data_IF_466120356873
#
_entry.id   IF_466120356873
#
_cell.length_a   1.000
_cell.length_b   1.000
_cell.length_c   1.000
_cell.angle_alpha   90.00
_cell.angle_beta   90.00
_cell.angle_gamma   90.00
#
_symmetry.space_group_name_H-M   'P 1'
#
loop_
_entity.id
_entity.type
_entity.pdbx_description
1 polymer ?
#
# COMPACT_ATOMS: atom_id res chain seq x y z
N UNK A 1 42.88 -9.08 -4.19
CA UNK A 1 41.48 -9.19 -3.54
C UNK A 1 40.87 -9.39 -4.00
N UNK A 2 39.84 -10.48 -4.21
CA UNK A 2 38.70 -10.94 -4.48
C UNK A 2 37.17 -10.15 -3.87
N UNK A 3 36.60 -9.49 -5.00
CA UNK A 3 35.03 -9.09 -3.88
C UNK A 3 34.30 -10.32 -3.93
N UNK A 4 33.46 -10.11 -2.66
CA UNK A 4 32.41 -11.61 -2.86
C UNK A 4 31.37 -10.95 -3.83
N UNK A 5 30.43 -11.86 -4.17
CA UNK A 5 29.57 -11.34 -5.15
C UNK A 5 28.44 -11.98 -4.38
N UNK A 6 28.12 -10.57 -4.92
CA UNK A 6 26.25 -10.29 -3.96
C UNK A 6 25.21 -11.66 -4.28
N UNK A 7 24.66 -12.08 -3.24
CA UNK A 7 23.41 -13.12 -4.27
C UNK A 7 22.85 -12.40 -4.82
N UNK A 8 22.24 -13.26 -5.48
CA UNK A 8 20.90 -12.84 -6.38
C UNK A 8 19.76 -13.79 -5.69
N UNK A 9 18.65 -13.40 -5.57
CA UNK A 9 17.18 -14.10 -5.08
C UNK A 9 16.90 -14.43 -5.90
N UNK A 10 16.39 -15.74 -6.04
CA UNK A 10 15.11 -16.14 -7.21
C UNK A 10 13.86 -16.82 -7.00
N UNK A 11 12.89 -16.09 -6.92
CA UNK A 11 11.99 -16.65 -7.05
C UNK A 11 11.75 -18.21 -8.40
N UNK A 12 11.68 -19.31 -7.47
CA UNK A 12 12.03 -20.90 -8.30
C UNK A 12 10.57 -21.53 -8.62
N UNK A 13 10.36 -22.15 -9.63
CA UNK A 13 9.65 -23.40 -9.34
C UNK A 13 9.87 -23.97 -10.95
N UNK A 14 10.26 -25.34 -10.35
CA UNK A 14 10.44 -26.39 -11.52
C UNK A 14 9.59 -26.48 -12.90
N UNK A 15 10.63 -27.03 -13.94
CA UNK A 15 10.03 -27.21 -15.47
C UNK A 15 9.59 -28.00 -16.88
N UNK A 16 9.25 -27.81 -17.40
CA UNK A 16 8.89 -28.77 -18.18
C UNK A 16 9.07 -27.87 -19.79
N UNK A 17 9.85 -28.37 -21.10
CA UNK A 17 10.13 -27.98 -21.89
C UNK A 17 9.84 -27.64 -23.37
N UNK A 18 10.81 -27.19 -24.07
CA UNK A 18 10.52 -25.46 -25.06
C UNK A 18 10.71 -26.79 -26.38
N UNK A 19 10.38 -25.90 -27.63
CA UNK A 19 10.63 -26.20 -28.89
C UNK A 19 10.98 -24.36 -29.83
N UNK A 20 11.23 -24.11 -30.81
CA UNK A 20 11.98 -23.14 -31.18
C UNK A 20 11.84 -22.24 -32.83
N UNK A 21 12.00 -21.24 -32.89
CA UNK A 21 12.61 -21.03 -34.14
C UNK A 21 12.01 -19.65 -34.71
N UNK A 22 12.54 -18.60 -34.59
CA UNK A 22 13.77 -17.82 -36.16
C UNK A 22 12.58 -17.76 -37.31
N UNK A 23 12.57 -17.03 -38.01
CA UNK A 23 13.48 -15.43 -37.93
C UNK A 23 12.49 -14.71 -38.74
N UNK A 24 12.18 -12.85 -39.25
CA UNK A 24 13.24 -12.16 -38.75
C UNK A 24 12.81 -10.64 -38.77
N UNK A 25 12.83 -9.36 -39.00
CA UNK A 25 12.41 -8.14 -38.89
C UNK A 25 12.83 -7.21 -39.82
N UNK A 26 12.48 -6.00 -40.03
CA UNK A 26 11.64 -5.38 -41.56
C UNK A 26 12.80 -4.21 -42.14
N UNK A 27 12.36 -3.83 -42.98
CA UNK A 27 12.76 -2.49 -43.52
C UNK A 27 11.74 -1.36 -43.22
N UNK A 28 12.12 0.01 -42.98
CA UNK A 28 10.63 0.96 -42.41
C UNK A 28 10.82 2.23 -43.94
N UNK A 29 9.10 2.56 -43.74
CA UNK A 29 8.50 3.42 -44.81
C UNK A 29 8.17 5.03 -44.03
N UNK A 30 9.08 5.80 -44.35
CA UNK A 30 8.45 7.04 -43.88
C UNK A 30 7.09 7.61 -43.10
N UNK A 31 6.87 8.46 -42.49
CA UNK A 31 5.44 9.48 -42.33
C UNK A 31 5.67 10.21 -43.06
N UNK A 32 4.19 11.01 -43.03
CA UNK A 32 4.29 12.38 -43.08
C UNK A 32 2.92 12.97 -41.77
N UNK A 33 2.82 14.45 -41.84
CA UNK A 33 3.26 15.61 -40.80
C UNK A 33 1.84 15.81 -39.56
N UNK A 34 2.42 16.59 -38.95
CA UNK A 34 1.64 17.49 -37.91
C UNK A 34 0.28 18.18 -38.36
N UNK A 35 -0.45 18.13 -37.46
CA UNK A 35 -1.43 19.24 -37.21
C UNK A 35 -1.98 19.91 -35.90
N UNK A 36 -2.06 20.86 -35.57
CA UNK A 36 -1.78 21.48 -34.07
C UNK A 36 -3.29 22.02 -33.43
N UNK A 37 -3.53 21.94 -32.03
CA UNK A 37 -4.67 22.29 -31.23
C UNK A 37 -5.71 23.14 -31.33
N UNK A 38 -6.66 23.04 -30.80
CA UNK A 38 -7.29 24.32 -29.86
C UNK A 38 -7.49 24.13 -28.40
N UNK A 39 -6.65 25.25 -28.04
CA UNK A 39 -7.17 25.38 -26.21
C UNK A 39 -8.69 25.73 -25.94
N UNK A 40 -8.99 25.40 -24.67
CA UNK A 40 -10.15 25.96 -24.18
C UNK A 40 -9.92 25.94 -22.14
N UNK A 41 -10.39 27.00 -21.29
CA UNK A 41 -10.07 27.53 -20.20
C UNK A 41 -10.37 26.82 -19.10
N UNK A 42 -9.58 27.05 -18.31
CA UNK A 42 -9.57 27.15 -16.71
C UNK A 42 -10.79 27.14 -15.73
N UNK A 43 -10.79 25.96 -14.94
CA UNK A 43 -11.46 26.48 -13.73
C UNK A 43 -10.90 26.41 -12.54
N UNK A 44 -10.66 26.99 -11.59
CA UNK A 44 -9.81 26.97 -10.59
C UNK A 44 -10.65 26.59 -9.44
N UNK A 45 -10.37 25.40 -8.41
CA UNK A 45 -10.61 25.50 -7.01
C UNK A 45 -9.60 25.21 -5.99
N UNK A 46 -9.67 25.23 -5.01
CA UNK A 46 -9.58 25.37 -3.88
C UNK A 46 -7.89 25.18 -3.62
N UNK A 47 -6.83 25.56 -3.48
CA UNK A 47 -5.43 24.99 -2.39
C UNK A 47 -5.66 24.84 -1.11
N UNK A 48 -5.90 23.50 -1.20
CA UNK A 48 -5.64 23.31 0.67
C UNK A 48 -4.34 23.38 0.65
N UNK A 49 -3.67 23.85 1.59
CA UNK A 49 -2.25 24.02 2.19
C UNK A 49 -1.74 22.55 2.86
N UNK A 50 -1.39 21.63 1.97
CA UNK A 50 -1.12 20.73 2.81
C UNK A 50 0.73 21.42 3.07
N UNK A 51 1.36 21.27 4.07
CA UNK A 51 2.47 21.49 4.43
C UNK A 51 3.05 20.62 3.42
N UNK A 52 3.83 20.82 2.46
CA UNK A 52 4.31 19.81 1.70
C UNK A 52 5.92 19.49 2.55
N UNK A 53 6.25 18.71 3.15
CA UNK A 53 7.18 17.76 3.94
C UNK A 53 7.69 17.37 2.15
N UNK A 54 8.83 18.36 1.97
CA UNK A 54 10.00 17.90 1.56
C UNK A 54 10.62 15.99 1.34
N UNK A 55 10.21 15.82 0.35
CA UNK A 55 10.78 14.51 0.12
C UNK A 55 12.75 14.42 -0.16
N UNK A 56 13.12 13.48 1.06
CA UNK A 56 14.27 13.17 1.30
C UNK A 56 14.60 13.16 -0.22
N UNK A 57 16.07 14.14 -0.61
CA UNK A 57 17.11 14.29 -1.60
C UNK A 57 18.65 13.35 -1.75
N UNK A 58 18.51 12.55 -2.24
CA UNK A 58 19.86 12.22 -2.33
C UNK A 58 20.86 13.52 -3.07
N UNK A 59 22.32 13.06 -2.48
CA UNK A 59 23.15 13.90 -3.12
C UNK A 59 23.09 14.05 -4.66
N UNK A 60 22.80 13.60 -5.39
CA UNK A 60 22.44 13.28 -6.25
C UNK A 60 21.37 12.67 -7.42
N UNK A 61 20.61 13.63 -8.01
CA UNK A 61 19.36 13.27 -8.81
C UNK A 61 19.78 11.45 -9.74
N UNK A 62 19.36 10.32 -9.03
CA UNK A 62 19.84 9.26 -10.48
C UNK A 62 19.02 9.94 -11.70
N UNK A 63 19.90 9.29 -12.99
CA UNK A 63 19.17 9.10 -14.02
C UNK A 63 18.23 7.95 -14.17
N UNK A 64 17.06 8.19 -14.62
CA UNK A 64 15.79 6.73 -14.81
C UNK A 64 15.76 6.99 -16.13
N UNK A 65 15.87 5.45 -16.66
CA UNK A 65 15.80 5.00 -18.14
C UNK A 65 14.76 3.92 -17.84
N UNK A 66 14.60 3.66 -19.32
CA UNK A 66 13.83 2.68 -19.48
C UNK A 66 14.35 1.75 -21.12
N UNK A 67 14.08 0.58 -20.64
CA UNK A 67 14.52 -0.53 -21.91
C UNK A 67 13.26 -1.63 -22.03
N UNK A 68 13.24 -1.83 -23.33
CA UNK A 68 11.97 -2.20 -23.40
C UNK A 68 12.76 -3.71 -24.96
N UNK A 69 13.01 -4.50 -23.73
CA UNK A 69 13.74 -5.74 -24.97
C UNK A 69 12.97 -6.33 -26.44
N UNK A 70 11.21 -5.94 -25.75
CA UNK A 70 10.63 -6.84 -26.98
C UNK A 70 9.39 -5.95 -27.11
N UNK A 71 8.71 -4.77 -28.05
CA UNK A 71 7.88 -4.01 -28.23
C UNK A 71 6.72 -4.80 -28.59
N UNK A 72 6.45 -6.01 -28.89
CA UNK A 72 5.76 -6.95 -29.63
C UNK A 72 4.96 -7.62 -28.68
N UNK A 73 5.64 -8.08 -27.29
CA UNK A 73 4.92 -8.78 -26.29
C UNK A 73 3.83 -8.06 -26.06
N UNK A 74 2.65 -9.13 -25.28
CA UNK A 74 1.45 -8.45 -24.76
C UNK A 74 2.17 -7.93 -22.92
N UNK A 75 2.52 -7.99 -22.78
CA UNK A 75 3.11 -7.40 -21.43
C UNK A 75 3.72 -5.87 -21.83
N UNK A 76 4.66 -5.96 -22.35
CA UNK A 76 5.07 -4.59 -22.82
C UNK A 76 4.07 -3.24 -23.80
N UNK A 77 3.45 -4.33 -24.48
CA UNK A 77 2.37 -3.30 -24.89
C UNK A 77 1.15 -3.22 -23.71
N UNK A 78 1.12 -4.25 -22.47
CA UNK A 78 0.37 -3.91 -21.50
C UNK A 78 0.77 -2.41 -21.10
N UNK A 79 2.56 -3.00 -20.28
CA UNK A 79 2.84 -1.38 -19.80
C UNK A 79 2.85 0.02 -20.27
N UNK A 80 2.71 0.10 -21.56
CA UNK A 80 2.82 1.31 -22.46
C UNK A 80 1.04 1.67 -22.25
N UNK A 81 0.76 0.77 -22.09
CA UNK A 81 -1.24 1.11 -21.84
C UNK A 81 -1.72 1.92 -20.76
N UNK A 82 -1.01 1.31 -19.86
CA UNK A 82 -1.39 0.92 -18.14
C UNK A 82 -0.73 2.36 -17.33
N UNK A 83 0.52 2.34 -17.98
CA UNK A 83 1.61 3.22 -17.08
C UNK A 83 2.63 4.19 -17.81
N UNK A 84 2.57 5.35 -17.22
CA UNK A 84 3.88 6.34 -18.05
C UNK A 84 5.16 6.01 -17.56
N UNK A 85 6.09 5.61 -17.75
CA UNK A 85 7.42 5.18 -17.21
C UNK A 85 7.88 6.11 -16.27
N UNK A 86 8.07 7.25 -16.76
CA UNK A 86 9.09 8.55 -16.42
C UNK A 86 8.02 8.90 -15.12
N UNK A 87 6.69 9.17 -14.66
CA UNK A 87 6.06 9.74 -13.39
C UNK A 87 6.24 7.82 -12.59
N UNK A 88 5.74 7.34 -13.34
CA UNK A 88 5.75 5.86 -12.35
C UNK A 88 7.02 5.63 -11.80
N UNK A 89 8.51 5.66 -11.93
CA UNK A 89 9.72 5.54 -11.61
C UNK A 89 10.40 6.97 -10.34
N UNK A 90 9.47 8.00 -11.08
CA UNK A 90 9.51 9.04 -10.01
C UNK A 90 8.80 8.89 -8.66
N UNK A 91 7.58 8.54 -8.84
CA UNK A 91 6.69 8.25 -7.91
C UNK A 91 6.83 7.19 -7.05
N UNK A 92 8.02 6.15 -7.53
CA UNK A 92 8.58 5.18 -6.75
C UNK A 92 9.53 5.55 -6.34
N UNK A 93 10.77 6.51 -6.74
CA UNK A 93 11.88 6.78 -6.23
C UNK A 93 11.50 7.80 -4.82
N UNK A 94 10.38 8.97 -5.33
CA UNK A 94 10.23 9.25 -3.75
C UNK A 94 9.38 8.59 -2.94
N UNK A 95 8.79 7.39 -3.36
CA UNK A 95 8.23 6.51 -1.87
C UNK A 95 9.35 6.04 -1.42
N UNK A 96 10.30 5.50 -1.83
CA UNK A 96 11.31 4.97 -1.33
C UNK A 96 11.94 5.68 -0.15
N UNK A 97 12.40 7.13 -1.09
CA UNK A 97 13.08 7.65 0.31
C UNK A 97 12.37 8.66 1.30
N UNK A 98 11.17 8.66 0.86
CA UNK A 98 10.01 9.36 1.97
C UNK A 98 10.09 8.32 3.05
N UNK A 99 9.79 7.03 2.57
CA UNK A 99 9.58 5.88 3.40
C UNK A 99 10.69 5.80 4.54
N UNK A 100 12.12 5.50 3.54
CA UNK A 100 13.07 5.18 4.58
C UNK A 100 14.36 6.02 5.30
N UNK A 101 13.99 7.00 4.41
CA UNK A 101 15.23 8.24 4.74
C UNK A 101 14.68 9.34 5.16
N UNK A 102 13.38 10.14 5.40
CA UNK A 102 12.90 10.76 5.38
C UNK A 102 13.31 11.30 7.42
N UNK A 103 13.95 12.48 7.26
CA UNK A 103 14.59 13.48 8.60
C UNK A 103 16.25 12.79 8.60
N UNK A 104 16.21 11.90 7.92
CA UNK A 104 17.83 11.20 7.54
C UNK A 104 19.15 12.42 7.31
N UNK A 105 20.26 12.52 7.73
CA UNK A 105 20.99 12.92 6.82
C UNK A 105 21.54 12.55 5.38
N UNK A 106 21.55 13.06 4.30
CA UNK A 106 21.99 12.83 2.89
C UNK A 106 23.08 11.85 2.83
N UNK A 107 23.58 12.13 3.34
CA UNK A 107 24.76 10.08 3.29
C UNK A 107 24.18 9.45 4.12
N UNK A 108 23.02 9.23 4.60
CA UNK A 108 22.51 8.19 4.47
C UNK A 108 22.13 7.64 3.73
N UNK A 109 21.67 8.13 2.48
CA UNK A 109 21.42 7.38 1.17
C UNK A 109 22.58 7.33 0.33
N UNK A 110 22.09 5.38 0.04
CA UNK A 110 22.93 5.19 -0.94
C UNK A 110 23.19 5.96 -2.62
N UNK A 111 24.35 5.87 -2.65
CA UNK A 111 24.34 7.15 -3.72
C UNK A 111 23.73 6.36 -5.12
N UNK A 112 23.10 5.79 -5.31
CA UNK A 112 22.88 5.34 -6.66
C UNK A 112 22.62 6.03 -7.56
N UNK A 113 23.50 6.03 -9.02
CA UNK A 113 23.66 6.62 -9.54
C UNK A 113 22.59 7.09 -11.16
N UNK A 114 21.98 5.77 -11.34
CA UNK A 114 21.26 5.72 -12.21
C UNK A 114 20.20 4.71 -12.05
N UNK A 115 18.45 4.73 -12.79
CA UNK A 115 18.23 3.62 -12.76
C UNK A 115 17.63 2.88 -13.97
N UNK A 116 17.76 1.58 -14.56
CA UNK A 116 17.12 1.59 -15.78
C UNK A 116 16.21 0.14 -15.63
N UNK A 117 14.86 0.60 -15.71
CA UNK A 117 13.53 -0.32 -16.19
C UNK A 117 13.98 -0.70 -17.31
N UNK A 118 14.04 -2.47 -16.71
CA UNK A 118 14.12 -3.56 -18.22
C UNK A 118 12.98 -4.58 -18.69
N UNK A 119 12.37 -4.07 -19.15
CA UNK A 119 10.84 -4.99 -19.69
C UNK A 119 11.75 -6.40 -21.15
N UNK A 120 11.74 -7.45 -20.31
CA UNK A 120 11.93 -8.75 -21.14
C UNK A 120 11.28 -9.67 -20.40
N UNK A 121 11.29 -11.02 -21.69
CA UNK A 121 10.73 -12.27 -20.98
C UNK A 121 12.18 -12.94 -20.36
N UNK A 122 11.68 -13.44 -19.48
CA UNK A 122 12.64 -13.89 -18.43
C UNK A 122 11.89 -14.93 -17.68
N UNK A 123 12.02 -15.87 -16.42
CA UNK A 123 11.50 -16.75 -15.64
C UNK A 123 11.50 -15.64 -14.27
N UNK A 124 10.45 -16.07 -13.64
CA UNK A 124 9.91 -15.52 -12.02
C UNK A 124 9.10 -14.21 -12.58
N UNK A 125 8.73 -13.16 -11.72
CA UNK A 125 8.68 -12.11 -11.90
C UNK A 125 9.43 -10.69 -11.91
N UNK A 126 10.20 -10.59 -11.42
CA UNK A 126 11.15 -9.39 -11.23
C UNK A 126 12.76 -9.50 -10.57
N UNK A 127 13.44 -8.96 -10.85
CA UNK A 127 14.36 -8.74 -9.64
C UNK A 127 15.22 -7.35 -10.09
N UNK A 128 16.36 -7.01 -9.09
CA UNK A 128 17.30 -5.82 -9.34
C UNK A 128 18.51 -6.57 -9.03
N UNK A 129 19.51 -5.24 -9.57
CA UNK A 129 20.88 -6.05 -9.75
C UNK A 129 21.54 -4.25 -9.87
N UNK A 130 22.94 -4.14 -9.13
CA UNK A 130 23.56 -3.26 -9.99
C UNK A 130 24.88 -4.15 -10.84
N UNK A 131 25.27 -2.70 -11.69
CA UNK A 131 25.91 -3.57 -12.48
C UNK A 131 27.41 -3.83 -12.01
N UNK A 132 28.20 -4.70 -12.93
CA UNK A 132 29.24 -5.88 -11.82
C UNK A 132 30.01 -4.86 -11.66
N UNK A 133 30.73 -3.78 -13.08
CA UNK A 133 31.76 -2.67 -12.82
C UNK A 133 31.57 -1.89 -11.82
N UNK A 134 30.17 -1.25 -11.25
CA UNK A 134 29.83 -0.45 -10.67
C UNK A 134 27.88 -0.62 -10.10
N UNK A 135 27.95 -0.56 -8.49
CA UNK A 135 26.87 -1.06 -8.56
C UNK A 135 25.93 -0.06 -7.87
N UNK A 136 26.23 1.02 -7.96
CA UNK A 136 25.50 2.63 -7.93
C UNK A 136 24.65 2.76 -9.12
N UNK A 137 24.97 1.77 -10.23
CA UNK A 137 24.03 1.71 -11.49
C UNK A 137 23.52 0.61 -11.60
N UNK A 138 21.99 0.48 -11.23
CA UNK A 138 20.88 -0.41 -10.23
C UNK A 138 20.17 -1.18 -12.30
N UNK A 139 19.66 -1.96 -12.13
CA UNK A 139 19.29 -2.57 -13.67
C UNK A 139 17.68 -2.90 -12.59
N UNK A 140 16.36 -3.00 -12.80
CA UNK A 140 15.16 -3.40 -12.52
C UNK A 140 14.98 -4.43 -13.40
N UNK A 141 14.77 -5.36 -13.66
CA UNK A 141 13.96 -6.33 -15.20
C UNK A 141 12.83 -6.89 -14.59
N UNK A 142 11.83 -6.79 -15.24
CA UNK A 142 10.66 -7.29 -15.12
C UNK A 142 9.95 -8.03 -15.87
N UNK A 143 9.69 -9.34 -15.78
CA UNK A 143 8.74 -10.10 -16.88
C UNK A 143 7.97 -9.83 -18.06
N UNK A 144 7.92 -9.78 -18.71
CA UNK A 144 6.89 -9.29 -19.57
C UNK A 144 5.82 -10.31 -19.70
N UNK A 145 5.94 -11.61 -19.42
CA UNK A 145 5.56 -13.25 -19.48
C UNK A 145 4.60 -12.92 -18.28
N UNK A 146 5.09 -12.58 -17.18
CA UNK A 146 4.23 -12.51 -16.04
C UNK A 146 3.42 -11.66 -16.35
N UNK A 147 3.49 -10.10 -16.37
CA UNK A 147 2.56 -9.09 -16.83
C UNK A 147 1.73 -9.78 -17.58
N UNK A 148 1.48 -10.46 -18.48
CA UNK A 148 0.89 -11.08 -19.04
C UNK A 148 -0.39 -12.13 -18.51
N UNK A 149 -0.05 -12.22 -17.42
CA UNK A 149 -0.71 -13.47 -16.82
C UNK A 149 -1.61 -12.67 -15.54
N UNK A 150 -1.36 -11.31 -15.27
CA UNK A 150 -2.09 -10.88 -14.52
C UNK A 150 -3.58 -10.22 -14.75
N UNK A 151 -4.49 -10.24 -14.18
CA UNK A 151 -6.01 -9.90 -14.51
C UNK A 151 -6.21 -8.60 -15.31
N UNK A 152 -6.11 -8.29 -16.13
CA UNK A 152 -6.24 -6.49 -16.70
C UNK A 152 -7.28 -5.78 -15.69
N UNK A 153 -8.00 -5.99 -14.83
CA UNK A 153 -8.94 -5.45 -13.78
C UNK A 153 -7.67 -4.74 -12.51
N UNK A 154 -6.43 -5.25 -12.25
CA UNK A 154 -5.45 -5.20 -11.45
C UNK A 154 -4.30 -4.98 -11.97
N UNK A 155 -4.24 -4.98 -13.08
CA UNK A 155 -2.61 -5.14 -13.86
C UNK A 155 -1.90 -4.07 -13.57
N UNK A 156 -2.55 -2.60 -13.94
CA UNK A 156 -1.66 -1.29 -13.21
C UNK A 156 -1.20 -1.52 -11.95
N UNK A 157 -2.07 -1.50 -11.06
CA UNK A 157 -1.69 -1.87 -9.86
C UNK A 157 -0.35 -2.84 -9.19
N UNK A 158 -0.63 -4.07 -10.38
CA UNK A 158 0.47 -4.82 -9.94
C UNK A 158 1.65 -4.49 -10.19
N UNK A 159 1.95 -4.17 -11.45
CA UNK A 159 3.13 -3.69 -12.27
C UNK A 159 3.52 -2.24 -11.68
N UNK A 160 3.10 -1.44 -10.58
CA UNK A 160 3.29 -0.25 -10.25
C UNK A 160 3.68 -0.66 -8.20
N UNK A 161 3.15 -2.06 -7.87
CA UNK A 161 3.56 -2.72 -6.71
C UNK A 161 4.77 -3.23 -6.86
N UNK A 162 5.11 -4.10 -7.89
CA UNK A 162 6.27 -4.73 -8.35
C UNK A 162 7.54 -3.65 -8.67
N UNK A 163 7.50 -2.25 -9.28
CA UNK A 163 8.23 -1.72 -9.73
C UNK A 163 8.54 -0.85 -7.69
N UNK A 164 8.01 -0.59 -7.39
CA UNK A 164 7.72 -0.35 -5.84
C UNK A 164 8.62 -1.01 -4.70
N UNK A 165 9.09 -2.62 -5.41
CA UNK A 165 8.82 -3.38 -4.36
C UNK A 165 10.58 -3.49 -4.71
N UNK A 166 10.82 -3.59 -6.45
CA UNK A 166 12.38 -3.46 -6.61
C UNK A 166 12.96 -1.66 -6.92
N UNK A 167 11.91 -1.12 -6.34
CA UNK A 167 12.93 0.21 -6.31
C UNK A 167 13.33 0.39 -4.95
N UNK A 168 12.82 -0.18 -4.34
CA UNK A 168 13.35 -0.55 -2.61
C UNK A 168 15.08 -0.74 -2.70
N UNK A 169 15.08 -2.25 -3.52
CA UNK A 169 16.98 -2.96 -3.83
C UNK A 169 17.41 -2.06 -4.23
N UNK A 170 17.02 -0.67 -4.75
CA UNK A 170 18.26 0.12 -5.57
C UNK A 170 18.62 1.55 -4.82
N UNK A 171 17.94 1.47 -3.17
CA UNK A 171 18.51 2.59 -1.71
C UNK A 171 18.73 1.90 -0.42
N UNK A 172 17.95 0.08 -0.60
CA UNK A 172 18.09 -0.66 0.84
C UNK A 172 19.47 -0.51 1.23
N UNK A 173 19.50 -0.33 2.71
CA UNK A 173 20.63 -0.73 3.59
C UNK A 173 20.59 -2.55 3.63
N UNK A 174 21.55 -3.51 3.45
CA UNK A 174 21.79 -4.63 3.34
C UNK A 174 22.74 -5.22 4.67
N UNK A 175 23.00 -4.89 5.41
CA UNK A 175 24.06 -5.06 6.32
C UNK A 175 25.63 -5.68 5.42
N UNK A 176 25.87 -4.90 4.12
CA UNK A 176 27.01 -5.49 3.78
C UNK A 176 26.56 -7.00 3.12
N UNK A 177 25.70 -7.26 3.16
CA UNK A 177 24.67 -8.54 2.21
C UNK A 177 24.62 -9.28 3.65
N UNK A 178 25.16 -9.50 4.25
CA UNK A 178 24.63 -10.60 5.65
C UNK A 178 23.37 -10.20 6.32
N UNK A 179 22.04 -9.08 6.40
CA UNK A 179 21.10 -9.10 6.34
C UNK A 179 20.33 -10.40 5.91
N UNK A 180 19.51 -11.08 6.66
CA UNK A 180 18.23 -11.88 6.52
C UNK A 180 17.69 -12.10 5.33
N UNK A 181 17.89 -12.88 4.13
CA UNK A 181 17.18 -12.45 3.31
C UNK A 181 15.24 -11.60 2.94
N UNK A 182 14.84 -12.26 4.42
CA UNK A 182 13.12 -12.00 3.96
C UNK A 182 13.00 -11.12 5.08
N UNK A 183 14.12 -10.33 5.82
CA UNK A 183 14.23 -9.43 6.23
C UNK A 183 14.39 -8.31 4.87
N UNK A 184 15.02 -8.18 4.18
CA UNK A 184 15.51 -7.68 2.95
C UNK A 184 13.80 -7.55 2.09
N UNK A 185 13.31 -8.92 1.80
CA UNK A 185 12.68 -8.73 0.55
C UNK A 185 10.87 -8.31 1.61
N UNK A 186 11.03 -8.67 3.27
CA UNK A 186 10.55 -8.11 3.71
C UNK A 186 9.90 -6.03 3.91
N UNK A 187 11.17 -5.93 3.94
CA UNK A 187 11.17 -4.09 3.68
C UNK A 187 10.67 -3.75 2.54
N UNK A 188 11.06 -4.56 1.30
CA UNK A 188 10.72 -3.89 0.37
C UNK A 188 9.21 -4.18 -0.29
N UNK A 189 8.53 -5.18 0.33
CA UNK A 189 7.13 -5.31 0.37
C UNK A 189 6.27 -4.64 1.69
N UNK A 190 6.91 -4.10 2.59
CA UNK A 190 6.24 -2.99 3.60
C UNK A 190 6.57 -1.43 2.57
N UNK A 191 7.25 -1.18 2.21
CA UNK A 191 7.71 -0.17 1.10
C UNK A 191 6.28 0.15 0.48
N UNK A 192 6.28 -1.41 -0.75
CA UNK A 192 4.72 -1.50 -1.25
C UNK A 192 3.44 -1.68 -0.56
N UNK A 193 3.39 -2.14 0.58
CA UNK A 193 2.04 -1.77 1.70
C UNK A 193 2.00 -0.20 1.85
N UNK A 194 3.03 0.63 2.55
CA UNK A 194 2.90 1.64 2.54
C UNK A 194 2.58 2.58 1.76
N UNK A 195 2.81 2.33 0.02
CA UNK A 195 2.69 2.56 -1.09
C UNK A 195 1.07 2.41 -1.73
N UNK A 196 0.20 1.60 -0.82
CA UNK A 196 -0.85 1.83 -1.14
C UNK A 196 -1.07 0.16 -2.12
N UNK A 197 0.01 -0.43 -2.67
CA UNK A 197 -0.25 -1.58 -3.55
C UNK A 197 -0.04 -2.85 -3.01
N UNK A 198 -0.51 -3.01 -1.84
CA UNK A 198 -0.14 -4.64 -1.36
C UNK A 198 -1.22 -5.79 -2.47
N UNK A 199 -1.18 -6.38 -2.59
CA UNK A 199 -1.42 -7.24 -3.42
C UNK A 199 -3.08 -7.76 -2.60
N UNK A 200 -4.49 -8.13 -3.13
CA UNK A 200 -5.52 -8.60 -2.63
C UNK A 200 -5.73 -9.66 -1.77
N UNK A 201 -4.66 -10.57 -2.40
CA UNK A 201 -4.44 -11.93 -1.78
C UNK A 201 -2.94 -11.78 -0.32
N UNK A 202 -2.85 -10.97 -0.44
CA UNK A 202 -2.30 -10.70 1.53
C UNK A 202 -2.53 -10.67 2.24
N UNK A 203 -2.40 -11.40 3.71
CA UNK A 203 -3.41 -11.66 4.71
C UNK A 203 -2.41 -11.44 5.64
N UNK A 204 -2.72 -11.02 7.13
CA UNK A 204 -1.86 -10.95 8.11
C UNK A 204 -2.03 -12.12 8.70
N UNK A 205 -0.68 -13.07 8.81
CA UNK A 205 -0.78 -14.20 9.27
C UNK A 205 1.15 -13.91 10.27
N UNK A 206 1.06 -15.28 11.36
CA UNK A 206 2.39 -15.88 11.94
C UNK A 206 2.42 -16.93 11.44
N UNK A 207 2.46 -17.89 10.16
CA UNK A 207 2.35 -19.35 10.31
C UNK A 207 3.23 -19.83 10.03
N UNK A 208 4.69 -18.97 10.52
CA UNK A 208 5.90 -18.97 10.00
C UNK A 208 6.67 -18.91 10.79
N UNK A 209 8.39 -18.49 10.63
CA UNK A 209 9.18 -17.85 10.97
C UNK A 209 9.14 -16.09 10.83
N UNK A 210 9.92 -15.20 11.18
CA UNK A 210 9.35 -13.45 11.34
C UNK A 210 10.06 -13.50 9.54
N UNK A 211 11.26 -13.65 9.46
CA UNK A 211 12.12 -13.61 7.85
C UNK A 211 12.04 -14.36 6.92
N UNK A 212 10.41 -15.16 6.98
CA UNK A 212 10.30 -15.63 5.43
C UNK A 212 10.33 -14.49 3.98
N UNK A 213 10.21 -13.12 4.70
CA UNK A 213 10.09 -12.17 3.41
C UNK A 213 8.25 -11.98 3.14
N UNK A 214 8.52 -11.09 2.10
CA UNK A 214 7.59 -10.55 1.41
C UNK A 214 5.99 -10.35 2.48
N UNK A 215 4.54 -10.28 2.01
CA UNK A 215 3.57 -9.58 2.53
C UNK A 215 3.77 -10.24 4.18
N UNK A 216 4.03 -11.62 4.67
CA UNK A 216 4.66 -12.10 6.05
C UNK A 216 5.30 -11.14 6.96
N UNK A 217 6.51 -10.70 6.38
CA UNK A 217 7.53 -9.95 7.12
C UNK A 217 7.25 -8.83 7.11
N UNK A 218 6.25 -7.86 5.85
CA UNK A 218 6.11 -6.81 5.77
C UNK A 218 4.98 -6.38 6.63
N UNK A 219 3.94 -7.20 6.87
CA UNK A 219 2.65 -7.20 8.07
C UNK A 219 3.32 -6.93 9.63
N UNK A 220 4.42 -7.40 9.76
CA UNK A 220 5.18 -7.41 11.21
C UNK A 220 5.96 -6.42 11.28
N UNK A 221 6.52 -5.86 9.92
CA UNK A 221 7.13 -4.21 10.13
C UNK A 221 6.17 -3.22 10.57
N UNK A 222 4.94 -3.36 9.69
CA UNK A 222 3.81 -2.41 9.97
C UNK A 222 3.41 -2.30 11.33
N UNK A 223 3.15 -3.70 12.01
CA UNK A 223 2.35 -4.14 13.33
C UNK A 223 3.91 -3.55 14.59
N UNK A 224 5.38 -3.51 14.18
CA UNK A 224 6.15 -3.12 14.96
C UNK A 224 6.22 -1.32 14.83
N UNK A 225 5.54 -0.47 13.74
CA UNK A 225 5.68 0.90 13.64
C UNK A 225 4.35 0.87 14.26
N UNK A 226 3.28 0.54 14.62
CA UNK A 226 1.99 0.69 15.48
C UNK A 226 2.71 -0.01 17.24
N UNK A 227 3.35 -0.60 17.46
CA UNK A 227 3.70 -0.33 18.85
C UNK A 227 5.26 -0.06 19.39
N UNK A 228 5.79 0.87 18.50
CA UNK A 228 7.65 0.95 18.64
C UNK A 228 7.24 2.22 18.03
N UNK A 229 6.36 2.35 16.91
CA UNK A 229 6.46 3.80 16.02
C UNK A 229 6.65 3.58 15.04
N UNK A 230 5.75 5.09 14.21
CA UNK A 230 6.19 5.00 12.72
C UNK A 230 7.22 4.99 11.87
N UNK A 231 8.50 4.99 12.81
CA UNK A 231 9.59 5.36 12.42
C UNK A 231 10.74 4.01 12.27
N UNK A 232 10.02 2.76 13.06
CA UNK A 232 11.05 1.11 13.40
C UNK A 232 11.89 0.89 12.32
N UNK A 233 10.86 0.87 10.88
CA UNK A 233 11.56 0.25 9.92
C UNK A 233 12.32 1.25 9.02
N UNK A 234 12.41 2.56 9.65
CA UNK A 234 13.47 3.89 8.88
C UNK A 234 14.66 3.35 9.77
N UNK A 235 14.40 3.06 10.96
CA UNK A 235 15.88 3.03 12.29
C UNK A 235 16.18 1.82 11.73
N UNK A 236 15.68 0.42 11.24
CA UNK A 236 16.41 -0.62 11.42
C UNK A 236 17.08 -0.87 9.66
N UNK A 237 16.31 0.13 8.68
CA UNK A 237 17.29 0.32 7.39
C UNK A 237 18.42 0.86 7.50
N UNK A 238 18.59 1.95 8.70
CA UNK A 238 19.38 2.53 9.00
C UNK A 238 20.72 1.94 9.97
N UNK A 239 20.15 1.03 10.73
CA UNK A 239 20.95 0.32 11.60
C UNK A 239 21.94 -0.92 10.41
N UNK A 240 21.54 -1.25 9.12
CA UNK A 240 22.21 -2.01 8.66
C UNK A 240 22.98 -1.26 7.65
N UNK A 241 23.15 0.21 7.70
CA UNK A 241 24.16 0.91 7.22
C UNK A 241 25.24 0.14 7.68
N UNK A 242 26.28 -0.20 6.28
CA UNK A 242 27.68 -0.19 6.88
C UNK A 242 28.24 -1.32 7.58
N UNK A 243 27.17 -2.10 8.22
CA UNK A 243 27.23 -3.23 9.49
C UNK A 243 27.61 -4.61 8.84
N UNK A 244 28.13 -5.33 9.78
CA UNK A 244 27.67 -6.78 9.76
C UNK A 244 26.13 -7.20 10.46
N UNK A 245 25.39 -7.72 9.90
CA UNK A 245 24.01 -7.76 10.19
C UNK A 245 24.06 -8.93 12.08
N UNK A 246 23.77 -8.16 13.09
CA UNK A 246 24.15 -9.00 14.37
C UNK A 246 22.21 -8.79 14.85
N UNK A 247 21.84 -9.14 15.11
CA UNK A 247 20.18 -9.83 15.62
C UNK A 247 19.51 -9.19 16.44
N UNK A 248 20.37 -9.23 17.79
CA UNK A 248 19.51 -8.53 19.06
C UNK A 248 20.50 -7.26 19.55
N UNK A 249 21.54 -7.07 18.74
CA UNK A 249 21.87 -5.78 18.72
C UNK A 249 20.90 -4.37 17.41
N UNK A 250 20.59 -4.93 16.25
CA UNK A 250 19.73 -4.58 15.81
C UNK A 250 18.29 -3.82 16.32
N UNK A 251 17.48 -5.09 16.72
CA UNK A 251 16.44 -5.05 17.23
C UNK A 251 16.40 -4.36 18.57
N UNK A 252 17.34 -4.82 19.83
CA UNK A 252 16.96 -4.24 21.07
C UNK A 252 17.13 -2.50 20.75
N UNK A 253 18.65 -2.25 19.58
CA UNK A 253 18.70 -0.64 19.59
C UNK A 253 16.96 -0.26 18.63
N UNK A 254 16.29 -0.86 17.99
CA UNK A 254 15.38 -0.18 17.48
C UNK A 254 13.87 -0.25 18.41
N UNK A 255 14.06 -1.51 18.98
CA UNK A 255 12.57 -1.22 19.66
C UNK A 255 12.80 -1.69 21.10
N UNK A 256 14.07 -2.07 21.37
CA UNK A 256 14.31 -2.07 23.00
C UNK A 256 14.21 -3.65 23.52
N UNK A 257 14.11 -4.33 22.35
CA UNK A 257 13.98 -5.70 22.67
C UNK A 257 14.23 -7.03 21.95
N UNK A 258 14.51 -8.10 22.08
CA UNK A 258 14.83 -9.22 20.92
C UNK A 258 13.79 -9.55 20.25
N UNK A 259 14.24 -9.72 18.89
CA UNK A 259 13.16 -10.21 17.84
C UNK A 259 11.96 -11.26 17.96
N UNK A 260 12.54 -12.55 18.90
CA UNK A 260 12.11 -13.53 19.19
C UNK A 260 10.87 -12.83 20.16
N UNK A 261 11.02 -12.20 20.99
CA UNK A 261 9.65 -11.78 22.25
C UNK A 261 9.12 -10.75 21.15
N UNK A 262 9.64 -9.90 20.15
CA UNK A 262 8.80 -9.40 18.85
C UNK A 262 7.99 -10.18 18.26
N UNK A 263 8.25 -11.05 17.78
CA UNK A 263 7.52 -11.78 16.86
C UNK A 263 6.76 -12.83 17.41
N UNK A 264 6.79 -13.08 19.06
CA UNK A 264 6.04 -13.93 19.92
C UNK A 264 4.79 -12.66 20.46
N UNK A 265 5.06 -11.86 20.70
CA UNK A 265 4.00 -10.34 20.73
C UNK A 265 2.88 -10.09 19.63
N UNK A 266 3.48 -10.37 18.11
CA UNK A 266 2.80 -10.09 16.97
C UNK A 266 2.14 -11.14 17.13
N UNK A 267 2.49 -12.55 17.46
CA UNK A 267 1.94 -14.07 17.08
C UNK A 267 0.50 -13.54 18.00
N UNK A 268 1.07 -13.12 19.16
CA UNK A 268 -0.68 -12.78 20.08
C UNK A 268 -1.51 -11.97 20.08
N UNK A 269 -0.71 -10.78 19.22
CA UNK A 269 -2.05 -9.69 18.59
C UNK A 269 -2.55 -10.25 17.51
N UNK A 270 -2.40 -10.95 16.84
CA UNK A 270 -3.18 -11.85 15.69
C UNK A 270 -4.35 -12.83 16.53
N UNK A 271 -3.99 -13.57 17.70
CA UNK A 271 -4.72 -14.48 18.25
C UNK A 271 -6.32 -13.31 18.85
N UNK A 272 -5.45 -12.40 19.55
CA UNK A 272 -6.63 -11.34 20.03
C UNK A 272 -7.02 -10.56 19.08
N UNK A 273 -6.84 -10.45 17.91
CA UNK A 273 -7.65 -9.60 16.71
C UNK A 273 -8.52 -11.13 16.47
N UNK A 274 -8.23 -11.93 16.33
CA UNK A 274 -9.09 -12.90 15.66
C UNK A 274 -10.32 -13.44 17.11
N UNK A 275 -9.75 -13.54 18.22
CA UNK A 275 -10.69 -13.90 19.26
C UNK A 275 -11.97 -12.69 19.41
N UNK A 276 -11.40 -11.13 19.23
CA UNK A 276 -12.30 -10.59 18.81
C UNK A 276 -13.30 -10.47 17.79
N UNK A 277 -12.71 -10.05 16.87
CA UNK A 277 -13.90 -11.27 15.81
C UNK A 277 -14.69 -11.63 15.71
N UNK A 278 -14.40 -12.79 16.72
CA UNK A 278 -15.28 -13.93 16.80
C UNK A 278 -16.39 -13.74 18.14
N UNK A 279 -15.94 -12.77 19.05
CA UNK A 279 -17.27 -12.32 20.27
C UNK A 279 -17.52 -11.27 19.19
N UNK A 280 -17.17 -10.28 18.71
CA UNK A 280 -17.96 -9.40 17.84
C UNK A 280 -19.24 -9.60 16.91
N UNK A 281 -18.71 -10.95 15.61
CA UNK A 281 -19.76 -11.73 15.38
C UNK A 281 -20.68 -12.49 15.92
N UNK A 282 -20.37 -13.28 17.21
CA UNK A 282 -21.57 -13.90 17.96
C UNK A 282 -22.48 -12.69 18.70
N UNK A 283 -22.07 -11.86 19.33
CA UNK A 283 -23.07 -10.52 19.80
C UNK A 283 -24.20 -9.97 18.85
N UNK A 284 -23.13 -9.81 17.26
CA UNK A 284 -24.06 -9.41 16.48
C UNK A 284 -25.29 -10.41 15.88
N UNK A 285 -24.57 -12.17 16.14
CA UNK A 285 -25.63 -13.31 15.97
C UNK A 285 -27.35 -13.18 16.81
N UNK A 286 -26.40 -12.91 17.79
CA UNK A 286 -27.61 -12.66 19.16
C UNK A 286 -28.43 -11.80 19.32
N UNK A 287 -28.19 -10.29 18.62
CA UNK A 287 -29.00 -9.16 18.79
C UNK A 287 -29.64 -9.47 17.30
N UNK A 288 -29.50 -10.03 16.49
CA UNK A 288 -30.07 -10.46 14.92
C UNK A 288 -31.35 -11.59 15.33
N UNK A 289 -30.78 -12.34 16.49
CA UNK A 289 -31.58 -13.64 16.30
C UNK A 289 -32.85 -12.92 17.89
N UNK A 290 -32.56 -12.35 18.44
CA UNK A 290 -33.01 -11.52 19.76
C UNK A 290 -34.21 -10.63 18.60
N UNK A 291 -34.18 -9.78 17.97
CA UNK A 291 -35.24 -8.89 16.66
C UNK A 291 -35.54 -10.06 16.18
N UNK A 292 -34.91 -11.13 15.51
CA UNK A 292 -36.17 -11.94 14.82
C UNK A 292 -37.43 -12.49 15.48
N UNK A 293 -36.76 -13.23 16.92
CA UNK A 293 -37.56 -13.06 18.00
C UNK A 293 -38.95 -12.52 18.83
N UNK A 294 -38.36 -11.17 18.57
CA UNK A 294 -38.83 -9.99 18.95
C UNK A 294 -40.26 -9.59 17.87
N UNK A 295 -39.42 -9.51 16.64
CA UNK A 295 -40.37 -9.57 15.24
C UNK A 295 -41.66 -10.94 15.40
N UNK A 296 -41.09 -11.84 15.26
CA UNK A 296 -41.92 -13.15 15.68
C UNK A 296 -42.77 -13.11 16.55
N UNK A 297 -42.80 -12.64 17.84
CA UNK A 297 -43.50 -12.64 19.02
C UNK A 297 -44.98 -11.57 18.63
N UNK A 298 -44.08 -10.41 18.26
CA UNK A 298 -45.03 -9.11 17.68
C UNK A 298 -46.34 -8.85 16.90
N UNK A 299 -45.99 -10.38 16.04
CA UNK A 299 -47.15 -10.55 15.06
C UNK A 299 -48.16 -11.29 15.49
N UNK A 300 -48.09 -11.91 16.71
CA UNK A 300 -49.02 -12.89 17.03
C UNK A 300 -50.04 -12.11 17.83
N UNK A 301 -50.10 -11.14 18.09
CA UNK A 301 -51.18 -10.51 19.05
C UNK A 301 -52.32 -9.42 17.85
N UNK A 302 -52.63 -9.53 16.79
CA UNK A 302 -54.04 -8.84 16.24
C UNK A 302 -54.79 -9.59 15.75
N UNK A 303 -55.36 -10.54 16.06
CA UNK A 303 -56.43 -11.29 15.16
C UNK A 303 -57.75 -11.71 15.87
N UNK A 304 -58.63 -10.78 16.76
CA UNK A 304 -60.10 -11.01 16.98
C UNK A 304 -60.78 -10.09 15.59
N UNK A 305 -61.99 -10.74 15.36
CA UNK A 305 -62.63 -10.19 13.82
C UNK A 305 -63.94 -9.52 14.38
N UNK A 306 -63.98 -8.65 13.91
CA UNK A 306 -65.45 -7.71 13.82
C UNK A 306 -65.46 -7.06 12.66
N UNK A 307 -66.53 -7.97 11.58
CA UNK A 307 -67.33 -7.14 10.47
C UNK A 307 -67.63 -6.00 10.28
N UNK A 308 -67.34 -5.30 9.04
CA UNK A 308 -67.90 -4.77 8.05
C UNK A 308 -69.03 -3.66 8.80
N UNK A 309 -69.18 -2.17 7.95
CA UNK A 309 -70.43 -1.64 7.36
C UNK A 309 -69.57 -0.60 6.43
N UNK A 310 -70.51 0.04 6.11
CA UNK A 310 -69.65 1.06 4.79
C UNK A 310 -70.23 2.61 5.56
N UNK A 311 -69.63 3.91 4.65
CA UNK A 311 -69.71 5.14 4.26
C UNK A 311 -71.23 5.84 4.21
N UNK A 312 -71.56 6.88 4.59
CA UNK A 312 -70.37 8.02 4.25
C UNK A 312 -70.76 9.20 5.64
N UNK A 313 -69.66 10.47 5.17
CA UNK A 313 -69.61 11.68 6.20
C UNK A 313 -71.05 12.50 5.33
N UNK A 314 -71.53 13.08 6.41
CA UNK A 314 -71.38 15.03 5.65
C UNK A 314 -71.15 15.79 6.45
N UNK A 315 -70.58 16.99 6.02
CA UNK A 315 -70.08 18.46 6.29
C UNK A 315 -71.24 19.29 7.59
N UNK A 316 -70.67 20.04 7.90
CA UNK A 316 -70.67 21.40 8.65
C UNK A 316 -70.98 21.34 10.15
N UNK A 317 -71.13 22.58 10.98
CA UNK A 317 -70.57 23.58 10.71
C UNK A 317 -70.64 24.81 11.57
N UNK A 318 -69.91 25.32 12.64
CA UNK A 318 -70.14 26.63 13.75
C UNK A 318 -68.85 26.28 14.40
N UNK A 319 -67.95 26.95 15.36
CA UNK A 319 -68.24 28.48 15.58
C UNK A 319 -68.81 28.12 17.33
N UNK A 320 -67.78 28.59 18.39
CA UNK A 320 -66.99 29.66 18.32
C UNK A 320 -65.63 29.56 19.30
N UNK A 321 -64.55 29.87 19.62
CA UNK A 321 -64.17 30.09 20.79
C UNK A 321 -64.17 30.17 22.61
N UNK A 322 -63.18 30.58 22.88
CA UNK A 322 -61.79 30.87 23.39
C UNK A 322 -61.17 30.26 24.68
N UNK A 323 -60.11 30.35 24.74
CA UNK A 323 -59.06 30.80 25.93
C UNK A 323 -57.49 29.71 26.26
N UNK A 324 -56.78 30.54 26.09
CA UNK A 324 -55.67 30.54 27.60
C UNK A 324 -54.65 29.19 27.54
N UNK A 325 -53.83 29.40 26.93
CA UNK A 325 -52.28 28.87 27.50
C UNK A 325 -51.96 27.74 28.43
N UNK A 326 -50.78 27.08 28.32
CA UNK A 326 -50.07 26.48 29.67
C UNK A 326 -48.61 25.88 28.54
N UNK A 327 -47.70 26.59 28.02
CA UNK A 327 -46.05 26.70 28.94
C UNK A 327 -45.82 25.30 28.87
N UNK A 328 -44.29 25.28 28.22
CA UNK A 328 -42.82 24.81 28.32
C UNK A 328 -43.01 23.29 27.99
N UNK A 329 -41.74 22.57 27.13
CA UNK A 329 -40.66 23.59 26.85
C UNK A 329 -39.69 22.35 25.67
N UNK A 330 -39.23 23.46 24.97
CA UNK A 330 -38.25 22.48 23.84
C UNK A 330 -36.53 23.25 24.54
N UNK A 331 -35.34 22.10 24.40
CA UNK A 331 -34.56 22.05 25.47
C UNK A 331 -33.47 21.78 24.39
N UNK A 332 -32.92 22.97 23.24
CA UNK A 332 -31.71 22.65 22.64
C UNK A 332 -30.64 23.20 23.47
N UNK A 333 -29.38 22.15 23.07
CA UNK A 333 -28.15 22.49 24.00
C UNK A 333 -26.94 22.97 23.17
N UNK A 334 -26.51 24.01 23.22
CA UNK A 334 -25.30 24.93 22.14
C UNK A 334 -24.42 24.58 22.89
N UNK A 335 -23.17 23.77 23.08
CA UNK A 335 -22.01 24.09 23.44
C UNK A 335 -21.28 24.91 22.75
N UNK A 336 -20.56 25.51 23.74
CA UNK A 336 -19.65 27.20 24.13
C UNK A 336 -18.18 26.68 24.44
N UNK A 337 -16.95 26.84 23.43
CA UNK A 337 -15.62 27.05 23.68
C UNK A 337 -15.14 28.13 24.62
N UNK A 338 -14.34 28.30 25.51
CA UNK A 338 -13.79 29.34 26.17
C UNK A 338 -12.00 29.64 24.99
N UNK A 339 -12.15 31.29 24.70
CA UNK A 339 -11.01 31.88 24.26
C UNK A 339 -10.33 32.45 25.70
N UNK A 340 -9.15 32.17 25.36
CA UNK A 340 -8.35 32.87 26.68
C UNK A 340 -7.02 33.90 26.01
N UNK A 341 -7.23 35.16 26.26
CA UNK A 341 -6.40 36.08 25.22
C UNK A 341 -4.80 36.29 26.07
N UNK A 342 -3.80 36.59 25.35
CA UNK A 342 -2.52 36.75 25.97
C UNK A 342 -2.13 38.29 26.75
N UNK A 343 -1.45 38.56 26.84
CA UNK A 343 -0.72 40.07 27.09
C UNK A 343 -0.16 40.30 26.07
N UNK A 344 -0.25 41.81 26.10
CA UNK A 344 1.23 42.52 25.35
C UNK A 344 1.76 43.63 26.11
N UNK A 345 3.48 43.32 25.59
CA UNK A 345 3.98 44.88 26.10
C UNK A 345 5.36 44.31 25.31
#
# INVERSE_FOLDING_TARGET
MSTPATPTYFQTMSPAPASTSTSAAPQPSTLPPSSNPPTSNSLSMAQTSSSKSLSPKPLRKPLLRLELRDVSSSGTRAFLRLLHASTTLEDAVDSVLSLLYSGLDPNCIPPTRSITLVLRAMGGVAYTKGLDIDSDHKEIHICTNYISQVPETRMKEEIQGVIIHEMVHCWQHNALGSAPGGLIEGIADWVRLKAGFAAPHWRRRADSDWDVGYERTAYFLEWLETEHGEDIVRKINEALRGCIYESDGIWEKCCGTSIEKLWKAYQSSLADEEAAEKAEKAEKGEEKEEKTRKRKLGVRGGRTSTSTTNTPNPTSGSGEDPRSACVKARRGGRMHVPIRGGPGS
#
